data_IF_983072076112
#
_entry.id   IF_983072076112
#
_cell.length_a   1.000
_cell.length_b   1.000
_cell.length_c   1.000
_cell.angle_alpha   90.00
_cell.angle_beta   90.00
_cell.angle_gamma   90.00
#
_symmetry.space_group_name_H-M   'P 1'
#
loop_
_entity.id
_entity.type
_entity.pdbx_description
1 polymer ?
#
# COMPACT_ATOMS: atom_id res chain seq x y z
N UNK A 1 -23.86 32.94 35.07
CA UNK A 1 -23.56 31.50 34.36
C UNK A 1 -25.01 30.84 33.70
N UNK A 2 -26.12 30.91 34.05
CA UNK A 2 -27.18 29.96 33.60
C UNK A 2 -27.42 30.66 31.62
N UNK A 3 -27.05 31.30 31.15
CA UNK A 3 -27.36 31.65 29.79
C UNK A 3 -26.25 31.20 29.32
N UNK A 4 -24.62 30.84 29.35
CA UNK A 4 -24.07 30.10 28.52
C UNK A 4 -24.16 28.37 29.29
N UNK A 5 -24.83 28.11 30.18
CA UNK A 5 -25.23 26.75 30.16
C UNK A 5 -26.36 26.07 29.34
N UNK A 6 -27.52 27.03 29.28
CA UNK A 6 -29.10 27.14 28.36
C UNK A 6 -27.95 27.45 27.22
N UNK A 7 -27.29 28.17 26.37
CA UNK A 7 -26.77 28.19 25.10
C UNK A 7 -26.01 26.57 25.00
N UNK A 8 -25.03 26.03 25.64
CA UNK A 8 -24.46 24.99 25.57
C UNK A 8 -25.22 23.93 25.07
N UNK A 9 -26.84 23.99 26.23
CA UNK A 9 -27.42 23.06 26.09
C UNK A 9 -28.33 22.90 24.67
N UNK A 10 -28.74 24.70 23.61
CA UNK A 10 -29.37 24.82 22.80
C UNK A 10 -28.81 24.55 21.99
N UNK A 11 -27.18 24.48 21.61
CA UNK A 11 -26.39 23.99 20.47
C UNK A 11 -25.07 22.72 20.77
N UNK A 12 -26.00 21.76 21.34
CA UNK A 12 -25.54 20.69 22.25
C UNK A 12 -23.48 20.54 22.19
N UNK A 13 -23.38 22.01 23.04
CA UNK A 13 -21.54 21.95 22.80
C UNK A 13 -21.72 21.84 24.90
N UNK A 14 -20.11 21.46 24.76
CA UNK A 14 -19.55 21.33 26.23
C UNK A 14 -19.81 22.35 27.12
N UNK A 15 -20.14 22.27 27.95
CA UNK A 15 -20.45 23.29 29.25
C UNK A 15 -19.07 22.77 30.48
N UNK A 16 -18.28 23.70 30.73
CA UNK A 16 -17.07 23.54 31.19
C UNK A 16 -16.42 25.10 32.03
N UNK A 17 -17.64 24.90 33.13
CA UNK A 17 -17.01 26.22 34.19
C UNK A 17 -15.78 26.26 34.95
N UNK A 18 -15.56 25.00 35.58
CA UNK A 18 -14.39 24.55 36.34
C UNK A 18 -13.02 24.42 35.70
N UNK A 19 -13.32 24.63 33.82
CA UNK A 19 -12.14 24.71 32.87
C UNK A 19 -11.27 23.15 33.43
N UNK A 20 -11.95 22.12 33.85
CA UNK A 20 -11.19 20.65 33.66
C UNK A 20 -10.72 20.29 32.60
N UNK A 21 -9.95 19.66 32.26
CA UNK A 21 -9.12 19.03 31.31
C UNK A 21 -10.07 17.49 30.62
N UNK A 22 -10.84 17.45 30.34
CA UNK A 22 -12.13 16.40 29.82
C UNK A 22 -11.34 15.74 28.65
N UNK A 23 -10.62 16.05 28.11
CA UNK A 23 -10.03 15.44 26.67
C UNK A 23 -10.64 15.48 25.53
N UNK A 24 -11.83 16.60 25.38
CA UNK A 24 -12.73 17.16 24.85
C UNK A 24 -12.10 16.96 23.36
N UNK A 25 -10.64 17.79 23.52
CA UNK A 25 -9.87 18.01 22.55
C UNK A 25 -9.43 17.04 21.74
N UNK A 26 -9.30 15.44 21.84
CA UNK A 26 -8.40 14.81 21.24
C UNK A 26 -9.86 14.06 20.36
N UNK A 27 -10.89 14.11 21.33
CA UNK A 27 -12.03 13.34 20.66
C UNK A 27 -12.44 14.97 19.52
N UNK A 28 -12.63 15.76 19.29
CA UNK A 28 -13.03 16.73 18.53
C UNK A 28 -12.14 16.62 17.28
N UNK A 29 -10.52 16.58 17.48
CA UNK A 29 -9.78 15.90 16.21
C UNK A 29 -10.66 14.87 15.07
N UNK A 30 -10.39 15.33 13.92
CA UNK A 30 -11.21 14.69 12.90
C UNK A 30 -9.73 13.48 12.76
N UNK A 31 -10.19 12.28 12.24
CA UNK A 31 -9.83 10.89 12.13
C UNK A 31 -9.00 10.79 10.60
N UNK A 32 -7.50 11.27 10.85
CA UNK A 32 -6.85 10.89 9.51
C UNK A 32 -6.85 9.60 8.88
N UNK A 33 -7.26 8.62 9.52
CA UNK A 33 -6.67 6.79 9.49
C UNK A 33 -7.34 6.93 7.20
N UNK A 34 -8.42 7.38 6.94
CA UNK A 34 -8.57 7.49 5.77
C UNK A 34 -7.61 7.39 4.27
N UNK A 35 -7.45 8.91 5.19
CA UNK A 35 -6.27 9.80 4.52
C UNK A 35 -4.78 9.47 4.59
N UNK A 36 -4.11 8.81 5.73
CA UNK A 36 -3.10 7.54 5.20
C UNK A 36 -3.21 6.33 4.77
N UNK A 37 -4.16 5.58 4.64
CA UNK A 37 -4.47 4.57 4.02
C UNK A 37 -4.14 4.53 3.21
N UNK A 38 -4.95 5.64 2.30
CA UNK A 38 -4.97 6.01 0.56
C UNK A 38 -4.08 7.04 0.19
N UNK A 39 -2.72 7.10 0.73
CA UNK A 39 -1.38 7.73 0.75
C UNK A 39 -0.69 7.14 -1.14
N UNK A 40 -1.09 6.30 -1.28
CA UNK A 40 -0.51 5.51 -2.62
C UNK A 40 -1.47 5.28 -3.78
N UNK A 41 -2.29 5.91 -3.02
CA UNK A 41 -4.15 5.33 -4.04
C UNK A 41 -4.68 4.31 -3.76
N UNK A 42 -5.98 3.66 -4.61
CA UNK A 42 -6.38 2.66 -4.63
C UNK A 42 -5.27 1.30 -5.24
N UNK A 43 -5.35 0.11 -4.41
CA UNK A 43 -4.61 -1.03 -4.50
C UNK A 43 -5.63 -1.93 -5.68
N UNK A 44 -6.64 -1.44 -5.97
CA UNK A 44 -7.25 -2.34 -7.35
C UNK A 44 -6.74 -1.08 -8.79
N UNK A 45 -6.09 -0.82 -9.05
CA UNK A 45 -5.66 0.03 -10.30
C UNK A 45 -5.53 -1.32 -11.35
N UNK A 46 -6.42 -1.12 -12.34
CA UNK A 46 -6.26 -1.60 -13.72
C UNK A 46 -4.62 -1.94 -14.03
N UNK A 47 -3.92 -2.76 -13.82
CA UNK A 47 -2.74 -3.87 -14.23
C UNK A 47 -2.96 -3.76 -15.93
N UNK A 48 -1.88 -3.98 -16.60
CA UNK A 48 -1.86 -4.37 -17.84
C UNK A 48 -2.24 -5.52 -18.18
N UNK A 49 -2.06 -6.66 -17.10
CA UNK A 49 -2.40 -7.80 -17.47
C UNK A 49 -3.42 -8.22 -17.44
N UNK A 50 -4.58 -7.15 -16.53
CA UNK A 50 -6.10 -7.27 -15.97
C UNK A 50 -6.68 -6.93 -17.85
N UNK A 51 -6.30 -5.82 -18.18
CA UNK A 51 -6.68 -5.19 -19.50
C UNK A 51 -6.08 -6.32 -20.61
N UNK A 52 -4.82 -6.94 -20.65
CA UNK A 52 -5.01 -8.16 -21.69
C UNK A 52 -5.67 -9.01 -21.42
N UNK A 53 -5.85 -9.46 -20.47
CA UNK A 53 -7.39 -10.87 -20.13
C UNK A 53 -8.36 -10.16 -20.26
N UNK A 54 -8.71 -8.99 -20.35
CA UNK A 54 -10.29 -8.42 -20.75
C UNK A 54 -10.79 -8.85 -22.01
N UNK A 55 -9.59 -8.29 -22.83
CA UNK A 55 -9.45 -7.75 -24.03
C UNK A 55 -8.96 -8.62 -25.32
N UNK A 56 -8.05 -9.25 -24.47
CA UNK A 56 -7.81 -10.30 -25.84
C UNK A 56 -8.99 -10.88 -26.17
N UNK A 57 -8.56 -11.22 -27.98
CA UNK A 57 -9.42 -12.08 -28.56
C UNK A 57 -8.98 -12.80 -29.55
N UNK A 58 -9.26 -13.60 -30.53
CA UNK A 58 -8.45 -14.38 -31.14
C UNK A 58 -7.99 -13.72 -32.49
N UNK A 59 -8.26 -12.54 -32.77
CA UNK A 59 -8.29 -11.68 -33.54
C UNK A 59 -7.02 -10.37 -32.91
N UNK A 60 -7.11 -10.30 -31.67
CA UNK A 60 -6.43 -9.44 -31.19
C UNK A 60 -5.95 -9.08 -29.73
N UNK A 61 -4.60 -8.80 -29.84
CA UNK A 61 -3.60 -9.43 -29.15
C UNK A 61 -2.66 -8.11 -28.16
N UNK A 62 -2.94 -8.04 -27.08
CA UNK A 62 -2.30 -6.68 -26.26
C UNK A 62 -0.84 -7.29 -26.37
N UNK A 63 -0.03 -6.44 -25.88
CA UNK A 63 1.55 -7.25 -25.81
C UNK A 63 1.96 -5.67 -24.77
N UNK A 64 2.54 -6.51 -23.47
CA UNK A 64 3.51 -5.42 -22.65
C UNK A 64 4.77 -5.50 -23.14
N UNK A 65 4.98 -4.23 -23.64
CA UNK A 65 7.11 -4.24 -24.50
C UNK A 65 7.62 -4.04 -23.15
N UNK A 66 7.26 -3.11 -22.50
CA UNK A 66 8.56 -3.73 -21.50
C UNK A 66 9.04 -4.92 -20.87
N UNK A 67 7.55 -5.57 -20.53
CA UNK A 67 7.79 -6.69 -20.43
C UNK A 67 8.66 -8.12 -21.25
N UNK A 68 8.08 -7.67 -22.20
CA UNK A 68 8.97 -8.53 -23.50
C UNK A 68 10.30 -8.21 -23.53
N UNK A 69 10.73 -6.98 -23.34
CA UNK A 69 12.07 -6.48 -23.81
C UNK A 69 12.99 -7.35 -22.35
N UNK A 70 12.02 -6.81 -21.00
CA UNK A 70 13.04 -7.82 -19.85
C UNK A 70 12.84 -9.31 -19.79
N UNK A 71 12.04 -9.85 -20.64
CA UNK A 71 12.37 -11.20 -20.88
C UNK A 71 13.79 -11.45 -21.87
N UNK A 72 13.69 -11.30 -23.19
CA UNK A 72 14.40 -10.96 -23.86
C UNK A 72 15.71 -10.84 -23.45
N UNK A 73 16.36 -9.36 -22.39
CA UNK A 73 17.34 -9.48 -21.79
C UNK A 73 17.68 -10.47 -20.73
N UNK A 74 16.95 -11.07 -19.72
CA UNK A 74 17.03 -12.46 -19.47
C UNK A 74 17.42 -13.37 -20.04
N UNK A 75 16.77 -13.75 -21.47
CA UNK A 75 17.26 -14.78 -22.42
C UNK A 75 18.87 -14.67 -22.62
N UNK A 76 19.17 -12.85 -23.36
CA UNK A 76 20.11 -13.00 -23.64
C UNK A 76 21.80 -12.83 -22.80
N UNK A 77 21.24 -12.55 -21.28
CA UNK A 77 22.26 -13.02 -20.29
C UNK A 77 22.24 -14.46 -19.90
N UNK A 78 21.07 -15.00 -19.98
CA UNK A 78 21.17 -16.65 -19.53
C UNK A 78 22.03 -17.14 -21.24
N UNK A 79 22.19 -16.90 -22.42
CA UNK A 79 23.20 -17.20 -23.29
C UNK A 79 24.88 -17.09 -23.15
N UNK A 80 24.88 -15.75 -22.32
CA UNK A 80 26.21 -15.32 -22.30
C UNK A 80 26.88 -15.86 -20.86
N UNK A 81 26.40 -16.91 -20.01
CA UNK A 81 26.55 -17.68 -18.71
C UNK A 81 26.67 -16.51 -18.03
N UNK A 82 25.61 -15.30 -17.84
CA UNK A 82 25.54 -14.13 -16.91
C UNK A 82 24.19 -14.18 -16.31
N UNK A 83 23.25 -15.15 -16.64
CA UNK A 83 22.22 -15.54 -16.12
C UNK A 83 22.19 -15.45 -14.33
N UNK A 84 21.25 -14.71 -13.47
CA UNK A 84 21.48 -15.02 -12.46
C UNK A 84 21.76 -16.19 -11.68
N UNK A 85 21.89 -16.55 -10.82
CA UNK A 85 22.85 -17.96 -10.10
C UNK A 85 20.84 -19.10 -9.68
N UNK A 86 21.04 -20.13 -9.54
CA UNK A 86 20.15 -20.57 -8.69
C UNK A 86 19.60 -19.71 -7.51
N UNK A 87 18.51 -19.67 -6.84
CA UNK A 87 17.90 -18.96 -6.17
C UNK A 87 18.30 -20.70 -4.78
N UNK A 88 19.29 -20.60 -3.53
CA UNK A 88 19.22 -21.38 -2.67
C UNK A 88 18.11 -21.13 -1.78
N UNK A 89 17.46 -22.54 -1.98
CA UNK A 89 16.24 -23.18 -0.92
C UNK A 89 16.54 -23.64 0.51
N UNK A 90 17.68 -23.84 0.93
CA UNK A 90 18.18 -24.26 1.40
C UNK A 90 19.15 -23.64 2.48
N UNK A 91 18.96 -24.02 3.79
CA UNK A 91 20.04 -23.51 4.73
C UNK A 91 21.92 -23.95 4.63
N UNK A 92 22.53 -22.83 4.76
CA UNK A 92 23.68 -23.12 3.87
C UNK A 92 24.09 -24.19 5.43
N UNK A 93 24.91 -25.81 4.61
CA UNK A 93 25.46 -26.54 5.40
C UNK A 93 26.84 -25.98 5.73
N UNK A 94 26.87 -26.24 7.13
CA UNK A 94 27.89 -25.49 8.09
C UNK A 94 29.49 -26.53 7.15
N UNK A 95 30.36 -25.26 6.96
CA UNK A 95 31.47 -25.90 6.71
C UNK A 95 32.09 -26.36 7.43
N UNK A 96 32.08 -28.05 7.75
CA UNK A 96 32.70 -28.96 8.28
C UNK A 96 34.59 -27.99 8.54
N UNK A 97 35.05 -28.47 9.38
CA UNK A 97 36.35 -27.88 9.41
C UNK A 97 37.30 -29.19 9.02
N UNK A 98 37.38 -28.90 8.04
CA UNK A 98 39.01 -30.35 7.38
C UNK A 98 39.84 -30.26 8.37
N UNK A 99 39.92 -31.57 8.29
CA UNK A 99 40.77 -32.21 9.89
C UNK A 99 42.22 -32.24 8.65
#
# INVERSE_FOLDING_TARGET
MELNKLQCQIFKTTYNPQQLRTGSKILRAPLKGQTLANYYGPSDFPTVSKLINAWETEEFRIVDEDEEYRLERVEDLKRRGKGAPKKKREAPKAKGKKK
#
